data_IF_242438644857
#
_entry.id   IF_242438644857
#
_cell.length_a   1.000
_cell.length_b   1.000
_cell.length_c   1.000
_cell.angle_alpha   90.00
_cell.angle_beta   90.00
_cell.angle_gamma   90.00
#
_symmetry.space_group_name_H-M   'P 1'
#
loop_
_entity.id
_entity.type
_entity.pdbx_description
1 polymer ?
#
# COMPACT_ATOMS: atom_id res chain seq x y z
N UNK A 1 3.15 -13.68 17.22
CA UNK A 1 1.98 -13.42 16.02
C UNK A 1 2.17 -11.76 15.33
N UNK A 2 2.46 -12.12 14.10
CA UNK A 2 2.82 -10.95 13.09
C UNK A 2 1.77 -10.24 13.09
N UNK A 3 1.55 -8.98 13.41
CA UNK A 3 0.18 -8.07 12.54
C UNK A 3 0.01 -8.14 11.12
N UNK A 4 -1.04 -9.01 10.57
CA UNK A 4 -1.28 -8.80 9.28
C UNK A 4 -2.08 -7.84 8.69
N UNK A 5 -1.99 -7.01 8.01
CA UNK A 5 -2.29 -5.90 7.78
C UNK A 5 -3.69 -5.72 6.75
N UNK A 6 -3.29 -6.74 5.95
CA UNK A 6 -4.65 -7.32 4.83
C UNK A 6 -5.50 -8.00 5.14
N UNK A 7 -5.45 -8.84 6.42
CA UNK A 7 -6.26 -9.61 7.36
C UNK A 7 -7.08 -8.61 7.90
N UNK A 8 -6.62 -7.60 8.82
CA UNK A 8 -7.02 -6.69 9.62
C UNK A 8 -8.12 -5.32 8.53
N UNK A 9 -7.73 -5.40 7.81
CA UNK A 9 -8.27 -4.50 6.80
C UNK A 9 -9.43 -5.24 6.24
N UNK A 10 -9.25 -6.18 5.72
CA UNK A 10 -10.82 -6.84 5.27
C UNK A 10 -11.49 -6.75 6.33
N UNK A 11 -11.23 -7.13 7.22
CA UNK A 11 -12.39 -7.11 8.75
C UNK A 11 -13.04 -6.28 8.83
N UNK A 12 -11.86 -4.74 8.94
CA UNK A 12 -12.44 -3.54 8.81
C UNK A 12 -13.45 -3.34 7.85
N UNK A 13 -13.17 -3.39 6.59
CA UNK A 13 -14.35 -3.32 5.37
C UNK A 13 -15.58 -4.23 5.75
N UNK A 14 -15.27 -5.28 6.31
CA UNK A 14 -16.94 -6.14 6.72
C UNK A 14 -17.75 -5.06 7.65
N UNK A 15 -16.84 -5.00 8.88
CA UNK A 15 -16.96 -4.54 10.06
C UNK A 15 -18.20 -3.17 9.57
N UNK A 16 -17.43 -2.34 8.66
CA UNK A 16 -17.99 -0.60 8.50
C UNK A 16 -19.19 -0.71 7.36
N UNK A 17 -19.11 -1.90 6.33
CA UNK A 17 -20.19 -1.99 5.68
C UNK A 17 -21.17 -2.64 6.56
N UNK A 18 -21.50 -3.10 7.55
CA UNK A 18 -22.34 -3.34 8.59
C UNK A 18 -23.13 -2.29 8.87
N UNK A 19 -22.01 -1.47 9.71
CA UNK A 19 -22.43 -0.44 10.83
C UNK A 19 -22.80 1.09 9.55
N UNK A 20 -22.44 1.31 8.15
CA UNK A 20 -23.41 1.96 7.61
C UNK A 20 -24.38 1.88 7.16
N UNK A 21 -24.76 -0.09 7.07
CA UNK A 21 -26.10 0.04 7.05
C UNK A 21 -27.14 0.15 7.96
N UNK A 22 -26.39 0.06 9.37
CA UNK A 22 -27.33 0.35 10.07
C UNK A 22 -27.82 1.77 10.44
N UNK A 23 -26.55 1.92 10.13
CA UNK A 23 -27.05 3.99 10.10
C UNK A 23 -27.90 4.26 9.21
N UNK A 24 -27.78 4.11 8.15
CA UNK A 24 -29.04 4.16 6.60
C UNK A 24 -30.76 3.67 7.39
N UNK A 25 -30.04 2.36 7.80
CA UNK A 25 -31.29 1.70 8.36
C UNK A 25 -32.05 2.89 9.36
N UNK A 26 -31.44 4.07 9.86
CA UNK A 26 -31.92 4.70 11.27
C UNK A 26 -31.85 6.02 10.84
N UNK A 27 -31.94 5.87 9.51
CA UNK A 27 -32.15 7.61 8.85
C UNK A 27 -31.23 8.48 8.73
N UNK A 28 -29.92 7.83 9.51
CA UNK A 28 -28.62 9.45 9.42
C UNK A 28 -28.19 9.46 7.84
N UNK A 29 -28.32 10.75 7.52
CA UNK A 29 -28.15 11.18 6.34
C UNK A 29 -26.40 10.54 6.03
N UNK A 30 -25.91 10.55 4.63
CA UNK A 30 -25.24 10.39 4.08
C UNK A 30 -23.96 10.80 4.24
N UNK A 31 -23.82 12.16 4.18
CA UNK A 31 -23.09 13.36 4.45
C UNK A 31 -22.33 12.73 5.88
N UNK A 32 -22.86 12.82 6.81
CA UNK A 32 -22.67 12.70 7.85
C UNK A 32 -22.19 11.03 8.07
N UNK A 33 -22.55 9.70 7.41
CA UNK A 33 -22.28 8.54 7.12
C UNK A 33 -20.34 8.39 6.40
N UNK A 34 -20.56 9.42 5.99
CA UNK A 34 -19.55 9.36 4.99
C UNK A 34 -18.45 10.35 6.09
N UNK A 35 -18.53 11.19 6.57
CA UNK A 35 -17.22 11.79 7.27
C UNK A 35 -17.55 11.01 8.59
N UNK A 36 -18.10 9.55 8.98
CA UNK A 36 -17.60 8.91 10.35
C UNK A 36 -16.80 8.03 9.53
N UNK A 37 -17.27 7.80 8.05
CA UNK A 37 -16.47 6.63 7.62
C UNK A 37 -14.70 7.27 7.43
N UNK A 38 -14.71 8.13 7.20
CA UNK A 38 -13.48 9.32 6.84
C UNK A 38 -12.70 9.18 8.64
N UNK A 39 -13.48 9.58 9.20
CA UNK A 39 -12.80 9.54 10.77
C UNK A 39 -12.24 7.87 10.81
N UNK A 40 -13.04 7.23 11.21
CA UNK A 40 -12.80 5.86 11.60
C UNK A 40 -11.77 5.14 10.47
N UNK A 41 -11.76 5.65 9.82
CA UNK A 41 -10.09 5.16 8.89
C UNK A 41 -9.07 6.30 9.21
N UNK A 42 -9.05 7.24 9.18
CA UNK A 42 -7.77 8.01 10.20
C UNK A 42 -7.32 6.92 11.28
N UNK A 43 -8.84 6.93 12.08
CA UNK A 43 -8.39 6.08 13.49
C UNK A 43 -7.90 4.76 13.38
N UNK A 44 -7.85 3.87 12.44
CA UNK A 44 -7.97 2.56 12.01
C UNK A 44 -6.58 2.78 11.40
N UNK A 45 -6.48 3.85 10.21
CA UNK A 45 -4.58 3.94 9.91
C UNK A 45 -3.62 4.28 11.30
N UNK A 46 -4.09 4.83 11.84
CA UNK A 46 -3.53 5.51 13.57
C UNK A 46 -3.55 4.27 14.47
N UNK A 47 -4.40 3.46 14.33
CA UNK A 47 -3.76 2.46 15.46
C UNK A 47 -3.04 1.40 14.82
N UNK A 48 -3.07 1.04 13.23
CA UNK A 48 -2.49 0.69 12.25
C UNK A 48 -0.92 0.86 12.22
N UNK A 49 -0.88 1.96 12.02
CA UNK A 49 0.82 3.03 12.22
C UNK A 49 1.48 2.87 14.03
N UNK A 50 0.55 2.68 14.82
CA UNK A 50 0.96 2.19 16.16
C UNK A 50 1.61 0.72 16.48
N UNK A 51 1.13 -0.09 15.78
CA UNK A 51 1.30 -1.63 15.47
C UNK A 51 2.51 -1.91 14.93
N UNK A 52 2.41 -1.02 13.93
CA UNK A 52 3.83 -1.03 12.96
C UNK A 52 5.08 -0.55 13.52
N UNK A 53 4.88 0.47 14.15
CA UNK A 53 5.89 1.20 14.98
C UNK A 53 6.56 0.33 16.59
N UNK A 54 5.14 -0.33 17.26
CA UNK A 54 5.68 -0.66 18.33
C UNK A 54 5.97 -2.26 18.00
N UNK A 55 5.75 -3.04 16.60
CA UNK A 55 6.59 -3.98 16.30
C UNK A 55 7.89 -4.09 16.13
N UNK A 56 8.36 -2.84 14.94
CA UNK A 56 9.63 -2.15 14.83
C UNK A 56 10.34 -1.98 16.05
N UNK A 57 9.63 -1.22 16.99
CA UNK A 57 10.19 -0.77 18.54
C UNK A 57 10.91 -2.11 19.60
N UNK A 58 10.05 -3.53 19.73
CA UNK A 58 10.41 -4.82 19.70
C UNK A 58 11.71 -5.26 18.92
N UNK A 59 11.38 -5.15 17.19
CA UNK A 59 13.00 -5.54 16.96
C UNK A 59 13.78 -4.74 16.86
N UNK A 60 13.70 -3.04 17.52
CA UNK A 60 15.10 -2.02 17.55
C UNK A 60 15.70 -2.85 18.44
N UNK A 61 15.29 -3.11 19.63
CA UNK A 61 16.16 -4.14 20.59
C UNK A 61 17.01 -5.53 20.51
N UNK A 62 16.20 -5.99 19.68
CA UNK A 62 17.05 -7.52 19.03
C UNK A 62 17.96 -7.14 17.84
N UNK A 63 17.47 -6.50 16.82
CA UNK A 63 18.68 -6.10 15.72
C UNK A 63 19.56 -5.11 15.62
N UNK A 64 20.13 -5.03 16.80
CA UNK A 64 21.25 -4.18 16.69
C UNK A 64 22.35 -5.54 16.46
N UNK A 65 22.57 -6.89 16.69
CA UNK A 65 23.03 -7.87 15.94
C UNK A 65 23.67 -7.81 14.50
N UNK A 66 21.96 -7.83 14.09
CA UNK A 66 21.95 -7.89 12.17
C UNK A 66 21.93 -6.69 11.47
N UNK A 67 22.62 -6.24 11.44
CA UNK A 67 22.97 -4.97 10.34
C UNK A 67 23.60 -5.89 9.19
N UNK A 68 22.81 -6.60 8.09
CA UNK A 68 22.69 -7.15 7.09
C UNK A 68 21.46 -7.59 6.65
N UNK A 69 20.78 -6.76 5.42
CA UNK A 69 19.04 -7.07 5.07
C UNK A 69 18.37 -7.44 5.57
N UNK A 70 17.57 -6.80 6.76
CA UNK A 70 15.66 -7.24 6.73
C UNK A 70 14.90 -6.65 5.68
N UNK A 71 15.19 -7.22 4.28
CA UNK A 71 14.12 -7.15 2.98
C UNK A 71 12.82 -7.53 3.84
N UNK A 72 11.76 -7.08 4.45
CA UNK A 72 10.62 -7.15 4.66
C UNK A 72 9.63 -6.77 3.22
N UNK A 73 9.92 -8.41 2.92
CA UNK A 73 9.15 -8.47 1.35
C UNK A 73 7.79 -7.75 1.27
N UNK A 74 8.04 -6.44 0.95
CA UNK A 74 6.75 -5.85 -0.16
C UNK A 74 6.49 -6.15 -1.24
N UNK A 75 5.03 -6.66 -0.94
CA UNK A 75 4.24 -7.18 -2.71
C UNK A 75 3.90 -5.95 -3.04
N UNK A 76 3.41 -5.76 -4.65
CA UNK A 76 2.81 -4.91 -5.12
C UNK A 76 1.64 -4.86 -4.58
N UNK A 77 0.52 -5.52 -3.63
CA UNK A 77 -0.59 -5.36 -3.19
C UNK A 77 0.23 -4.33 -1.92
N UNK A 78 0.90 -5.11 -0.93
CA UNK A 78 1.77 -3.95 -0.03
C UNK A 78 1.96 -2.66 -0.64
N UNK A 79 2.77 -2.35 -1.49
CA UNK A 79 2.65 -1.15 -2.06
C UNK A 79 1.30 -0.37 -2.61
N UNK A 80 0.48 -0.66 -2.78
CA UNK A 80 -1.02 -0.21 -3.29
C UNK A 80 -1.62 -0.21 -1.87
N UNK A 81 -1.44 -0.87 -1.13
CA UNK A 81 -2.29 -0.64 0.08
C UNK A 81 -1.62 1.06 0.95
N UNK A 82 -0.58 0.98 0.66
CA UNK A 82 0.42 1.73 1.04
C UNK A 82 -0.25 3.42 0.40
N UNK A 83 -0.50 3.84 -0.49
CA UNK A 83 -0.85 5.14 -1.04
C UNK A 83 -1.97 5.47 -0.51
N UNK A 84 -1.93 6.66 -0.23
CA UNK A 84 -3.30 7.81 0.93
C UNK A 84 -3.86 8.11 -0.01
N UNK A 85 -3.96 8.71 -1.47
CA UNK A 85 -4.29 9.79 -2.80
C UNK A 85 -4.96 8.85 -3.77
N UNK A 86 -6.34 9.12 -3.73
CA UNK A 86 -7.32 8.04 -4.35
C UNK A 86 -6.99 8.43 -5.77
N UNK A 87 -6.58 9.41 -6.10
CA UNK A 87 -6.33 9.52 -7.72
C UNK A 87 -4.96 8.97 -7.98
N UNK A 88 -4.18 8.51 -7.48
CA UNK A 88 -2.74 7.97 -7.91
C UNK A 88 -2.96 6.74 -7.51
N UNK A 89 -4.07 6.09 -6.19
CA UNK A 89 -4.30 4.68 -6.17
C UNK A 89 -5.21 4.12 -7.41
N UNK A 90 -5.92 4.49 -8.03
CA UNK A 90 -7.04 4.51 -9.01
C UNK A 90 -5.68 4.21 -10.40
N UNK A 91 -4.91 5.39 -10.64
CA UNK A 91 -4.24 5.86 -11.81
C UNK A 91 -3.23 4.23 -12.31
N UNK A 92 -2.87 4.04 -10.55
CA UNK A 92 -1.64 2.50 -10.50
C UNK A 92 -2.30 1.41 -10.69
N UNK A 93 -3.81 1.45 -10.28
CA UNK A 93 -4.29 -0.14 -10.40
C UNK A 93 -4.68 -0.15 -11.74
N UNK A 94 -4.50 0.54 -12.68
CA UNK A 94 -4.80 1.05 -14.23
C UNK A 94 -3.32 0.16 -14.91
N UNK A 95 -2.58 0.36 -13.88
CA UNK A 95 -1.02 -0.30 -14.42
C UNK A 95 -1.05 -1.52 -14.45
N UNK A 96 -0.31 -2.16 -15.51
CA UNK A 96 0.04 -3.17 -15.74
C UNK A 96 0.70 -3.84 -14.36
N UNK A 97 0.38 -5.23 -13.53
CA UNK A 97 1.15 -5.68 -12.73
C UNK A 97 2.67 -5.76 -12.43
N UNK A 98 3.35 -6.19 -13.84
CA UNK A 98 4.23 -5.77 -14.29
C UNK A 98 5.53 -4.86 -14.28
N UNK A 99 4.48 -3.75 -14.42
CA UNK A 99 5.05 -2.53 -13.99
C UNK A 99 5.23 -1.87 -12.52
N UNK A 100 4.12 -2.52 -12.27
CA UNK A 100 4.34 -2.37 -10.80
C UNK A 100 5.58 -2.89 -9.99
N UNK A 101 5.67 -4.65 -10.39
CA UNK A 101 6.60 -4.94 -9.29
C UNK A 101 7.98 -4.10 -10.17
N UNK A 102 8.21 -3.90 -11.11
CA UNK A 102 9.39 -3.07 -11.03
C UNK A 102 10.00 -2.00 -10.66
N UNK A 103 8.71 -1.48 -10.07
CA UNK A 103 8.68 0.16 -9.25
C UNK A 103 9.07 -0.54 -8.39
N UNK A 104 8.27 -1.48 -7.72
CA UNK A 104 8.64 -2.00 -6.39
C UNK A 104 10.11 -2.16 -6.07
N UNK A 105 10.29 -2.96 -7.05
CA UNK A 105 12.15 -3.29 -7.43
C UNK A 105 12.90 -2.39 -7.14
N UNK A 106 13.01 -1.26 -7.72
CA UNK A 106 13.47 0.08 -8.00
C UNK A 106 13.54 0.69 -6.64
N UNK A 107 12.49 0.65 -5.88
CA UNK A 107 12.28 1.10 -4.50
C UNK A 107 12.91 0.02 -3.30
N UNK A 108 13.50 -1.33 -3.30
CA UNK A 108 14.32 -1.46 -2.73
C UNK A 108 15.31 -1.66 -3.11
N UNK A 109 16.13 -1.04 -4.02
CA UNK A 109 17.52 -0.81 -4.46
C UNK A 109 18.12 -1.24 -5.63
N UNK A 110 17.25 -1.75 -6.79
CA UNK A 110 17.66 -2.64 -7.14
C UNK A 110 18.17 -2.42 -8.39
N UNK A 111 19.04 -1.91 -9.14
CA UNK A 111 19.10 -1.77 -10.71
C UNK A 111 18.33 -1.96 -11.60
N UNK A 112 18.59 -1.73 -12.47
CA UNK A 112 17.67 -1.72 -14.20
C UNK A 112 18.24 -3.15 -14.42
N UNK A 113 19.87 -3.40 -14.09
CA UNK A 113 20.20 -4.76 -14.79
C UNK A 113 19.87 -5.59 -13.62
N UNK A 114 19.56 -5.58 -12.72
CA UNK A 114 19.35 -6.26 -11.60
C UNK A 114 17.91 -6.77 -11.69
N UNK A 115 16.54 -6.22 -12.32
CA UNK A 115 15.04 -5.95 -12.48
C UNK A 115 15.22 -7.38 -13.69
N UNK A 116 16.20 -6.87 -14.95
CA UNK A 116 15.86 -7.09 -15.66
C UNK A 116 15.74 -9.11 -16.01
N UNK A 117 16.83 -9.56 -15.30
CA UNK A 117 16.62 -11.07 -15.31
C UNK A 117 15.39 -11.33 -14.41
N UNK A 118 14.93 -10.47 -13.21
CA UNK A 118 13.67 -10.92 -12.17
C UNK A 118 12.40 -10.70 -13.03
N UNK A 119 12.07 -9.64 -14.00
CA UNK A 119 11.01 -9.78 -14.94
C UNK A 119 10.98 -10.17 -16.31
N UNK A 120 12.32 -10.70 -16.42
CA UNK A 120 12.31 -11.59 -18.13
C UNK A 120 11.85 -10.34 -19.27
N UNK A 121 12.59 -9.33 -18.69
CA UNK A 121 12.45 -8.04 -19.67
C UNK A 121 13.96 -7.10 -19.96
N UNK A 122 14.17 -6.56 -21.40
CA UNK A 122 15.04 -6.23 -21.23
C UNK A 122 15.10 -4.86 -20.72
N UNK A 123 16.72 -4.46 -20.37
CA UNK A 123 16.56 -2.91 -19.70
C UNK A 123 16.30 -1.85 -20.29
N UNK A 124 15.95 -2.29 -22.42
CA UNK A 124 14.89 -1.17 -22.83
C UNK A 124 13.58 -0.80 -22.69
N UNK A 125 13.16 -2.17 -22.07
CA UNK A 125 11.51 -2.24 -21.63
C UNK A 125 11.19 -1.75 -20.71
N UNK A 126 12.48 -1.83 -19.88
CA UNK A 126 11.64 -1.41 -18.21
C UNK A 126 12.37 0.34 -18.20
N UNK A 127 13.50 0.75 -18.59
CA UNK A 127 12.97 2.18 -19.31
C UNK A 127 12.03 2.43 -20.00
N UNK A 128 11.31 1.74 -20.84
CA UNK A 128 10.29 2.55 -21.69
C UNK A 128 8.75 2.51 -20.56
N UNK A 129 8.51 1.30 -19.98
CA UNK A 129 7.87 0.89 -19.02
C UNK A 129 7.50 2.35 -18.05
N UNK A 130 9.10 2.96 -17.58
CA UNK A 130 9.00 3.27 -16.41
C UNK A 130 8.88 4.96 -17.10
N UNK A 131 9.17 5.12 -17.95
CA UNK A 131 8.61 6.90 -18.79
C UNK A 131 7.24 7.01 -18.92
N UNK A 132 6.74 5.87 -19.65
CA UNK A 132 5.44 5.88 -19.81
C UNK A 132 4.36 5.85 -18.29
N UNK A 133 4.77 5.13 -17.61
CA UNK A 133 4.12 5.29 -15.86
C UNK A 133 4.42 7.22 -15.83
N UNK A 134 5.72 7.24 -15.78
CA UNK A 134 5.82 8.85 -15.43
C UNK A 134 4.86 10.25 -15.99
N UNK A 135 4.64 10.00 -17.23
CA UNK A 135 3.78 10.55 -18.38
C UNK A 135 2.68 10.31 -18.04
N UNK A 136 2.24 9.23 -17.56
CA UNK A 136 0.74 8.89 -17.33
C UNK A 136 0.54 10.05 -15.52
N UNK A 137 1.35 9.75 -14.91
CA UNK A 137 1.38 9.81 -13.48
C UNK A 137 1.15 11.30 -13.61
N UNK A 138 2.14 12.34 -14.49
CA UNK A 138 2.38 13.94 -14.81
C UNK A 138 0.83 14.64 -14.91
N UNK A 139 -0.43 13.74 -15.50
CA UNK A 139 -1.47 14.36 -16.08
C UNK A 139 -2.47 14.24 -14.93
N UNK A 140 -2.09 13.13 -13.92
CA UNK A 140 -3.09 13.41 -12.41
C UNK A 140 -2.32 13.81 -11.46
N UNK A 141 -0.49 14.38 -10.67
CA UNK A 141 -0.43 15.17 -10.04
C UNK A 141 -0.09 16.44 -11.13
#
# INVERSE_FOLDING_TARGET
MAYNNGREDRKWRIWKEAEEKVLREHGVDEATIEQIRIDDRADFNSNRRFYHWTSDFGEYLEGMADREQSAEVKTVEDLLDEIEDENLYQALLTVDRRTLQIVLLKMKGYSTKEIAPLVHLTTGAIYARLDHLRKKLRKIL
#
